data_IF_852365847850
#
_entry.id   IF_852365847850
#
_cell.length_a   1.000
_cell.length_b   1.000
_cell.length_c   1.000
_cell.angle_alpha   90.00
_cell.angle_beta   90.00
_cell.angle_gamma   90.00
#
_symmetry.space_group_name_H-M   'P 1'
#
loop_
_entity.id
_entity.type
_entity.pdbx_description
1 polymer ?
#
# COMPACT_ATOMS: atom_id res chain seq x y z
N UNK A 1 7.60 19.09 11.39
CA UNK A 1 7.53 17.86 10.48
C UNK A 1 6.72 17.44 11.02
N UNK A 2 6.00 16.86 9.82
CA UNK A 2 4.49 15.79 10.17
C UNK A 2 4.40 14.45 10.36
N UNK A 3 4.00 14.09 11.54
CA UNK A 3 3.99 12.43 11.51
C UNK A 3 2.97 11.85 10.99
N UNK A 4 3.76 10.67 10.19
CA UNK A 4 2.76 9.54 9.58
C UNK A 4 2.80 8.66 10.04
N UNK A 5 1.99 7.41 10.36
CA UNK A 5 2.77 6.29 10.64
C UNK A 5 2.20 5.32 9.80
N UNK A 6 2.66 3.78 8.67
CA UNK A 6 2.27 3.35 8.10
C UNK A 6 2.13 1.77 8.82
N UNK A 7 0.88 1.18 8.76
CA UNK A 7 0.88 -0.04 9.65
C UNK A 7 0.12 -1.00 8.61
N UNK A 8 1.19 -2.43 8.65
CA UNK A 8 0.73 -3.50 7.84
C UNK A 8 0.02 -4.61 8.79
N UNK A 9 -1.32 -4.91 8.80
CA UNK A 9 -2.14 -5.51 9.00
C UNK A 9 -2.24 -7.04 8.80
N UNK A 10 -1.25 -7.96 9.82
CA UNK A 10 -1.53 -9.22 9.21
C UNK A 10 -2.24 -10.06 9.74
N UNK A 11 -1.73 -11.47 10.00
CA UNK A 11 -2.27 -12.56 11.41
C UNK A 11 -1.90 -12.25 12.43
N UNK A 12 -1.14 -11.62 12.78
CA UNK A 12 -0.58 -10.89 14.20
C UNK A 12 -0.88 -10.29 14.70
N UNK A 13 -1.43 -9.31 14.17
CA UNK A 13 -1.86 -7.91 14.84
C UNK A 13 -3.19 -7.05 14.43
N UNK A 14 -4.10 -7.91 13.27
CA UNK A 14 -5.29 -8.14 13.36
C UNK A 14 -6.26 -7.64 14.39
N UNK A 15 -6.09 -8.80 15.77
CA UNK A 15 -6.74 -8.24 16.84
C UNK A 15 -6.49 -7.15 17.85
N UNK A 16 -5.18 -6.88 17.45
CA UNK A 16 -4.44 -5.53 18.37
C UNK A 16 -5.65 -4.81 18.68
N UNK A 17 -5.87 -4.06 19.62
CA UNK A 17 -6.25 -2.50 19.86
C UNK A 17 -4.76 -1.24 19.94
N UNK A 18 -4.95 -0.74 19.00
CA UNK A 18 -3.85 0.65 19.02
C UNK A 18 -4.42 1.88 19.12
N UNK A 19 -5.30 1.88 19.67
CA UNK A 19 -6.53 3.23 19.90
C UNK A 19 -5.16 4.24 21.00
N UNK A 20 -5.02 3.47 22.22
CA UNK A 20 -3.94 4.41 22.66
C UNK A 20 -2.71 5.39 22.33
N UNK A 21 -2.23 4.11 21.83
CA UNK A 21 -0.53 4.46 20.96
C UNK A 21 -1.14 4.84 19.68
N UNK A 22 -1.93 5.17 19.13
CA UNK A 22 -2.51 6.19 17.76
C UNK A 22 -2.52 7.37 18.42
N UNK A 23 -3.90 7.50 19.53
CA UNK A 23 -3.98 8.77 19.97
C UNK A 23 -2.88 9.85 21.11
N UNK A 24 -1.99 8.98 21.73
CA UNK A 24 -0.52 9.24 22.49
C UNK A 24 0.52 9.91 21.16
N UNK A 25 0.38 9.50 19.76
CA UNK A 25 1.18 9.69 18.82
C UNK A 25 1.00 10.97 18.24
N UNK A 26 -0.69 10.83 18.14
CA UNK A 26 -0.92 12.31 17.14
C UNK A 26 -0.85 12.02 15.96
N UNK A 27 -0.63 11.52 15.49
CA UNK A 27 -0.21 11.50 13.45
C UNK A 27 -1.02 12.06 13.16
N UNK A 28 -0.46 12.98 11.98
CA UNK A 28 -1.47 13.89 10.63
C UNK A 28 -2.16 12.74 10.24
N UNK A 29 -1.25 11.78 10.18
CA UNK A 29 -2.08 10.46 9.04
C UNK A 29 -1.77 8.86 9.44
N UNK A 30 -2.51 8.15 9.70
CA UNK A 30 -2.32 6.98 9.97
C UNK A 30 -2.77 6.16 8.59
N UNK A 31 -2.02 5.57 7.89
CA UNK A 31 -2.20 4.44 7.03
C UNK A 31 -2.67 2.86 7.23
N UNK A 32 -3.39 1.94 7.09
CA UNK A 32 -2.83 1.31 7.40
C UNK A 32 -3.40 -0.21 6.07
N UNK A 33 -2.54 -1.13 6.31
CA UNK A 33 -2.55 -1.91 5.00
C UNK A 33 -2.91 -3.36 5.30
N UNK A 34 -3.92 -3.81 4.02
CA UNK A 34 -3.86 -5.14 4.46
C UNK A 34 -2.23 -5.89 3.81
N UNK A 35 -1.85 -6.84 4.48
CA UNK A 35 -0.60 -7.49 4.24
C UNK A 35 -0.95 -8.17 2.99
N UNK A 36 -0.04 -7.57 1.76
CA UNK A 36 -0.13 -8.37 0.79
C UNK A 36 1.08 -9.07 0.57
N UNK A 37 0.12 -10.36 -0.64
CA UNK A 37 1.66 -11.39 -1.65
C UNK A 37 1.89 -10.74 -2.70
N UNK A 38 3.08 -10.69 -3.10
CA UNK A 38 3.70 -10.47 -4.40
C UNK A 38 4.55 -11.77 -4.81
N UNK A 39 4.33 -12.30 -5.73
CA UNK A 39 5.09 -12.97 -6.26
C UNK A 39 6.31 -12.70 -6.90
N UNK A 40 7.58 -13.82 -6.20
CA UNK A 40 8.64 -13.09 -6.77
C UNK A 40 9.53 -12.51 -5.50
N UNK A 41 8.58 -11.68 -4.91
CA UNK A 41 9.30 -10.37 -3.70
C UNK A 41 9.37 -11.16 -2.33
N UNK A 42 7.78 -12.03 -1.91
CA UNK A 42 7.63 -12.49 -0.80
C UNK A 42 7.31 -14.09 -0.46
N UNK A 43 7.16 -15.13 -1.57
CA UNK A 43 7.21 -15.60 -1.80
C UNK A 43 7.46 -17.16 -0.08
N UNK A 44 6.43 -18.00 0.07
CA UNK A 44 6.95 -19.14 1.14
C UNK A 44 6.70 -18.15 2.55
N UNK A 45 7.32 -16.99 2.57
CA UNK A 45 7.62 -16.00 3.72
C UNK A 45 6.17 -15.33 4.54
N UNK A 46 5.19 -14.35 3.36
CA UNK A 46 4.50 -13.85 3.34
C UNK A 46 2.88 -14.94 3.94
N UNK A 47 2.83 -15.89 3.53
CA UNK A 47 1.92 -16.96 3.92
C UNK A 47 1.39 -16.89 5.29
N UNK A 48 1.91 -17.93 6.21
CA UNK A 48 1.55 -17.39 7.52
C UNK A 48 1.20 -15.99 8.33
N UNK A 49 1.10 -15.02 7.70
CA UNK A 49 0.97 -13.75 7.90
C UNK A 49 -0.40 -13.04 7.16
N UNK A 50 -0.87 -14.01 6.02
CA UNK A 50 -2.48 -13.44 5.45
C UNK A 50 -3.14 -13.42 6.20
N UNK A 51 -4.18 -12.50 5.83
CA UNK A 51 -5.69 -12.48 6.54
C UNK A 51 -6.80 -12.28 5.17
N UNK A 52 -7.49 -12.70 5.91
CA UNK A 52 -8.58 -12.09 5.23
C UNK A 52 -9.74 -11.03 4.72
N UNK A 53 -10.31 -10.56 3.85
CA UNK A 53 -10.93 -9.31 3.75
C UNK A 53 -11.57 -9.09 4.86
N UNK A 54 -12.04 -9.55 5.84
CA UNK A 54 -13.43 -9.39 6.52
C UNK A 54 -12.39 -9.19 7.95
N UNK A 55 -11.44 -10.39 8.40
CA UNK A 55 -10.71 -9.89 9.54
C UNK A 55 -9.62 -8.61 9.07
N UNK A 56 -9.51 -7.89 8.01
CA UNK A 56 -8.86 -6.82 7.75
C UNK A 56 -9.58 -5.58 8.27
N UNK A 57 -10.90 -5.64 7.78
CA UNK A 57 -12.20 -4.94 7.77
C UNK A 57 -12.23 -4.76 9.42
N UNK A 58 -12.06 -6.09 10.66
CA UNK A 58 -12.57 -5.81 11.48
C UNK A 58 -11.70 -4.98 12.29
N UNK A 59 -10.19 -5.06 11.83
CA UNK A 59 -9.30 -4.04 12.71
C UNK A 59 -10.05 -2.31 12.20
N UNK A 60 -9.96 -2.39 10.59
CA UNK A 60 -10.77 -0.89 10.80
C UNK A 60 -12.12 -0.31 11.19
N UNK A 61 -12.83 -1.44 11.40
CA UNK A 61 -14.04 -0.86 12.45
C UNK A 61 -13.58 -0.72 14.09
N UNK A 62 -12.97 -1.30 14.68
CA UNK A 62 -12.16 -1.55 15.76
C UNK A 62 -11.62 -0.13 15.75
N UNK A 63 -10.95 0.20 14.66
CA UNK A 63 -10.31 2.13 14.84
C UNK A 63 -11.08 3.29 14.19
N UNK A 64 -12.06 2.92 13.47
CA UNK A 64 -12.37 3.61 12.90
C UNK A 64 -12.97 5.29 13.23
N UNK A 65 -12.96 5.24 14.68
CA UNK A 65 -13.18 6.50 14.83
C UNK A 65 -11.95 7.65 15.01
N UNK A 66 -10.93 7.23 14.72
CA UNK A 66 -9.20 7.67 14.40
C UNK A 66 -9.17 8.13 12.86
N UNK A 67 -10.33 7.69 12.27
CA UNK A 67 -10.25 8.02 11.09
C UNK A 67 -8.81 7.77 10.23
N UNK A 68 -8.20 6.05 10.30
CA UNK A 68 -7.51 5.14 9.95
C UNK A 68 -7.54 5.26 7.72
N UNK A 69 -6.50 5.79 7.11
CA UNK A 69 -6.82 5.80 5.67
C UNK A 69 -6.29 4.23 5.40
N UNK A 70 -7.43 3.11 5.24
CA UNK A 70 -7.38 1.92 4.91
C UNK A 70 -6.99 1.33 3.12
N UNK A 71 -6.05 0.81 3.23
CA UNK A 71 -6.08 -0.09 1.59
C UNK A 71 -5.76 -1.13 1.79
N UNK A 72 -7.18 -1.80 1.61
CA UNK A 72 -7.37 -2.97 1.02
C UNK A 72 -5.96 -3.67 -0.71
N UNK A 73 -6.07 -5.07 -0.42
CA UNK A 73 -5.13 -5.50 -1.39
C UNK A 73 -5.69 -5.25 -2.63
N UNK A 74 -6.99 -4.47 -2.99
CA UNK A 74 -7.83 -4.52 -4.11
C UNK A 74 -7.63 -2.85 -4.27
N UNK A 75 -7.75 -2.20 -3.78
CA UNK A 75 -6.93 -0.71 -3.90
C UNK A 75 -5.85 -0.51 -3.73
N UNK A 76 -4.61 -1.28 -3.23
CA UNK A 76 -3.19 -1.09 -3.21
C UNK A 76 -2.23 -1.28 -5.05
N UNK A 77 -3.29 -2.74 -5.50
CA UNK A 77 -2.65 -3.03 -6.55
C UNK A 77 -3.20 -2.10 -8.46
N UNK A 78 -1.68 -1.50 -8.71
CA UNK A 78 -1.98 -0.53 -9.42
C UNK A 78 -2.31 1.22 -9.46
N UNK A 79 -2.31 1.15 -8.56
CA UNK A 79 -2.52 2.69 -7.93
C UNK A 79 -1.37 3.44 -7.40
N UNK A 80 0.08 2.87 -7.32
CA UNK A 80 1.23 3.60 -7.21
C UNK A 80 1.81 3.91 -8.49
N UNK A 81 2.86 4.91 -8.29
CA UNK A 81 3.48 5.33 -9.34
C UNK A 81 4.77 4.92 -8.69
N UNK A 82 5.31 3.80 -8.69
CA UNK A 82 6.98 3.22 -8.20
C UNK A 82 8.14 3.32 -8.73
N UNK A 83 9.01 3.56 -8.74
CA UNK A 83 10.36 3.92 -8.96
C UNK A 83 11.61 2.92 -8.82
N UNK A 84 12.14 2.26 -9.21
CA UNK A 84 13.50 1.49 -8.29
C UNK A 84 14.45 1.92 -8.65
N UNK A 85 15.70 1.66 -7.80
CA UNK A 85 16.80 2.60 -7.67
C UNK A 85 17.22 2.62 -9.12
N UNK A 86 16.95 2.25 -10.40
CA UNK A 86 17.92 1.78 -11.77
C UNK A 86 17.26 3.26 -12.24
N UNK A 87 15.78 3.69 -12.35
CA UNK A 87 15.49 4.00 -12.64
C UNK A 87 14.12 3.66 -13.20
N UNK A 88 13.90 2.22 -13.22
CA UNK A 88 12.68 1.58 -13.96
C UNK A 88 11.28 1.63 -12.88
N UNK A 89 10.40 2.12 -14.03
CA UNK A 89 8.94 1.83 -13.63
C UNK A 89 8.83 0.49 -12.80
N UNK A 90 7.95 0.22 -11.69
CA UNK A 90 7.08 -1.03 -11.50
C UNK A 90 5.75 -0.98 -10.95
N UNK A 91 5.28 -2.26 -11.03
CA UNK A 91 4.40 -2.37 -10.89
C UNK A 91 3.32 -3.59 -10.36
N UNK A 92 2.67 -4.08 -9.66
CA UNK A 92 2.11 -5.14 -9.09
C UNK A 92 0.73 -5.74 -9.48
N UNK A 93 0.53 -4.89 -10.49
CA UNK A 93 -1.27 -4.63 -10.88
C UNK A 93 -1.75 -6.83 -10.72
N UNK A 94 -0.72 -7.02 -11.29
CA UNK A 94 -0.50 -8.92 -12.14
C UNK A 94 -0.93 -9.78 -10.88
N UNK A 95 -0.21 -9.15 -9.84
CA UNK A 95 0.25 -10.10 -8.52
C UNK A 95 2.03 -10.18 -8.22
N UNK A 96 2.36 -9.54 -9.45
CA UNK A 96 4.43 -10.44 -9.67
C UNK A 96 4.92 -8.97 -10.04
N UNK A 97 5.87 -8.51 -9.75
CA UNK A 97 6.32 -7.12 -10.29
C UNK A 97 6.62 -7.23 -11.66
N UNK A 98 6.40 -6.16 -12.39
CA UNK A 98 6.83 -5.70 -13.61
C UNK A 98 7.61 -4.78 -13.56
N UNK A 99 8.33 -4.96 -14.44
CA UNK A 99 9.60 -3.61 -14.68
C UNK A 99 9.82 -2.92 -16.09
N UNK A 100 9.24 -1.62 -16.10
CA UNK A 100 9.73 -0.77 -17.42
C UNK A 100 10.97 -0.95 -17.69
N UNK A 101 11.49 0.01 -18.76
CA UNK A 101 13.18 0.37 -19.57
C UNK A 101 12.94 1.78 -18.44
N UNK A 102 14.21 1.79 -18.40
CA UNK A 102 15.00 2.91 -17.23
C UNK A 102 14.47 3.97 -17.87
N UNK A 103 13.92 5.09 -17.47
CA UNK A 103 13.58 6.81 -17.55
C UNK A 103 15.01 7.17 -18.50
N UNK A 104 16.13 6.61 -17.74
CA UNK A 104 17.76 7.17 -18.33
C UNK A 104 17.64 6.61 -19.69
N UNK A 105 17.28 5.50 -20.03
CA UNK A 105 17.40 5.13 -21.70
C UNK A 105 15.89 5.95 -22.79
N UNK A 106 14.90 6.01 -22.05
CA UNK A 106 13.81 6.80 -22.78
C UNK A 106 13.01 7.16 -21.92
N UNK A 107 11.49 7.82 -22.61
CA UNK A 107 10.64 9.12 -22.14
C UNK A 107 9.97 8.76 -20.93
N UNK A 108 10.05 9.37 -19.61
CA UNK A 108 9.43 9.08 -18.92
C UNK A 108 7.35 8.42 -19.20
N UNK A 109 6.88 9.25 -19.63
CA UNK A 109 5.89 8.68 -20.07
C UNK A 109 6.03 7.05 -21.09
N UNK A 110 6.47 7.34 -21.71
CA UNK A 110 7.10 5.86 -22.29
C UNK A 110 7.21 4.95 -21.36
N UNK A 111 7.97 5.10 -20.50
CA UNK A 111 8.05 4.05 -19.37
C UNK A 111 6.99 3.59 -18.60
N UNK A 112 6.14 4.60 -18.23
CA UNK A 112 5.06 4.76 -17.29
C UNK A 112 4.27 4.09 -17.99
N UNK A 113 4.00 4.22 -19.32
CA UNK A 113 3.05 3.29 -20.06
C UNK A 113 2.83 1.68 -19.93
N UNK A 114 4.62 1.33 -19.59
CA UNK A 114 4.89 -0.13 -19.93
C UNK A 114 4.40 -0.90 -19.16
N UNK A 115 4.45 -0.28 -18.09
CA UNK A 115 3.63 -0.70 -16.02
C UNK A 115 2.55 -0.79 -16.14
N UNK A 116 1.44 0.46 -16.92
CA UNK A 116 0.05 -0.04 -16.94
C UNK A 116 -0.48 0.71 -15.44
N UNK A 117 -0.06 2.10 -15.18
CA UNK A 117 -0.34 2.71 -14.38
C UNK A 117 -1.72 3.42 -13.98
N UNK A 118 -2.51 2.30 -13.14
CA UNK A 118 -3.55 3.31 -13.41
C UNK A 118 -3.88 4.71 -12.38
N UNK A 119 -4.62 5.36 -13.21
CA UNK A 119 -4.98 6.73 -12.69
C UNK A 119 -6.04 6.83 -11.52
N UNK A 120 -7.49 6.25 -12.43
CA UNK A 120 -8.34 6.44 -11.57
C UNK A 120 -7.91 5.68 -9.99
N UNK A 121 -7.09 4.17 -10.10
CA UNK A 121 -7.45 3.75 -8.80
C UNK A 121 -6.79 4.90 -8.06
N UNK A 122 -5.47 5.25 -8.22
CA UNK A 122 -4.80 6.41 -7.66
C UNK A 122 -5.68 7.63 -7.16
N UNK A 123 -6.42 7.94 -7.73
CA UNK A 123 -7.06 9.06 -7.39
C UNK A 123 -8.21 8.68 -6.51
N UNK A 124 -8.84 7.25 -6.65
CA UNK A 124 -10.19 6.75 -5.54
C UNK A 124 -9.38 6.16 -4.20
N UNK A 125 -7.74 6.14 -4.29
CA UNK A 125 -7.75 5.73 -2.75
C UNK A 125 -7.24 7.15 -2.29
N UNK A 126 -7.46 8.41 -2.66
CA UNK A 126 -6.85 9.32 -2.30
C UNK A 126 -6.02 9.61 -2.20
N UNK A 127 -5.10 9.99 -3.44
CA UNK A 127 -4.12 9.35 -3.29
C UNK A 127 -2.89 11.25 -3.71
N UNK A 128 -4.13 12.04 -3.87
CA UNK A 128 -3.85 13.66 -3.45
C UNK A 128 -3.61 13.92 -2.15
N UNK A 129 -2.45 14.53 -1.15
CA UNK A 129 -2.23 15.36 -0.59
C UNK A 129 -2.22 16.49 -0.08
N UNK A 130 -2.06 17.29 0.81
CA UNK A 130 -1.57 18.50 1.29
C UNK A 130 0.05 18.11 1.81
N UNK A 131 0.91 17.76 0.97
CA UNK A 131 2.22 17.22 1.14
C UNK A 131 2.90 18.23 2.19
#
# INVERSE_FOLDING_TARGET
IKLKINTVITKWNYPEDMIETILELNPERWKVFQVLKVEGENDNRVDPLLISEEQFMSFVHRHKHLNPIYESNDLFRGSYVMLDPLGRFFQNAKGFIEYSRSILEVDPFEALAEVGWDREKFLKRGGIYEW
#
